data_IF_707572761983
#
_entry.id   IF_707572761983
#
_cell.length_a   1.000
_cell.length_b   1.000
_cell.length_c   1.000
_cell.angle_alpha   90.00
_cell.angle_beta   90.00
_cell.angle_gamma   90.00
#
_symmetry.space_group_name_H-M   'P 1'
#
loop_
_entity.id
_entity.type
_entity.pdbx_description
1 polymer ?
#
# COMPACT_ATOMS: atom_id res chain seq x y z
N UNK A 1 -19.99 11.24 3.82
CA UNK A 1 -19.22 10.16 3.60
C UNK A 1 -17.51 10.20 4.02
N UNK A 2 -17.51 9.57 4.67
CA UNK A 2 -15.81 9.65 4.46
C UNK A 2 -15.49 8.79 3.37
N UNK A 3 -14.28 9.57 2.68
CA UNK A 3 -13.19 9.56 1.53
C UNK A 3 -12.54 8.65 2.24
N UNK A 4 -11.96 8.09 0.87
CA UNK A 4 -10.40 6.78 1.28
C UNK A 4 -9.21 7.90 1.87
N UNK A 5 -9.22 9.19 0.96
CA UNK A 5 -8.57 10.20 1.36
C UNK A 5 -8.99 11.17 2.54
N UNK A 6 -9.99 11.11 3.11
CA UNK A 6 -10.05 11.53 4.85
C UNK A 6 -9.47 10.37 5.60
N UNK A 7 -9.57 9.10 5.35
CA UNK A 7 -8.96 8.11 6.33
C UNK A 7 -7.46 8.10 6.54
N UNK A 8 -6.62 8.34 4.85
CA UNK A 8 -5.43 8.60 5.04
C UNK A 8 -5.29 9.13 5.99
N UNK A 9 -5.29 10.75 5.82
CA UNK A 9 -5.48 11.80 6.52
C UNK A 9 -5.98 11.76 8.01
N UNK A 10 -6.29 11.26 8.39
CA UNK A 10 -6.97 11.66 9.59
C UNK A 10 -6.45 10.35 10.76
N UNK A 11 -6.07 9.15 10.06
CA UNK A 11 -5.93 8.22 10.35
C UNK A 11 -4.53 7.32 10.28
N UNK A 12 -4.68 7.59 8.78
CA UNK A 12 -2.88 6.63 8.62
C UNK A 12 -1.41 7.73 8.67
N UNK A 13 -1.98 8.62 7.87
CA UNK A 13 -0.50 10.06 8.14
C UNK A 13 0.08 10.36 9.58
N UNK A 14 -0.96 10.63 10.87
CA UNK A 14 -0.60 10.77 12.19
C UNK A 14 -0.13 9.45 12.77
N UNK A 15 -0.74 8.50 12.57
CA UNK A 15 0.13 7.21 13.32
C UNK A 15 1.47 6.90 13.08
N UNK A 16 1.73 7.09 11.19
CA UNK A 16 2.97 6.93 10.75
C UNK A 16 3.89 7.64 11.36
N UNK A 17 3.56 9.35 11.44
CA UNK A 17 4.08 10.87 12.27
C UNK A 17 4.50 9.79 13.51
N UNK A 18 3.64 10.04 14.79
CA UNK A 18 3.84 9.06 15.83
C UNK A 18 4.78 8.26 16.03
N UNK A 19 4.98 7.40 14.72
CA UNK A 19 5.95 6.12 14.76
C UNK A 19 7.20 6.85 13.98
N UNK A 20 7.71 8.16 14.25
CA UNK A 20 8.75 8.36 13.54
C UNK A 20 9.09 8.16 12.41
N UNK A 21 8.33 7.93 11.60
CA UNK A 21 8.50 7.70 9.73
C UNK A 21 8.64 8.51 8.91
N UNK A 22 8.03 9.71 9.78
CA UNK A 22 8.61 11.41 8.73
C UNK A 22 9.96 11.67 9.10
N UNK A 23 10.91 11.42 9.64
CA UNK A 23 12.45 11.45 10.52
C UNK A 23 13.63 11.13 9.57
N UNK A 24 14.84 11.77 9.05
CA UNK A 24 15.73 10.41 8.82
C UNK A 24 15.83 9.32 9.93
N UNK A 25 16.21 8.13 9.33
CA UNK A 25 16.85 7.62 7.89
C UNK A 25 15.17 7.31 7.32
N UNK A 26 13.87 7.03 8.11
CA UNK A 26 12.86 6.40 7.38
C UNK A 26 12.14 7.86 6.73
N UNK A 27 11.26 6.90 5.55
CA UNK A 27 10.52 7.90 5.04
C UNK A 27 9.19 7.14 4.28
N UNK A 28 8.20 7.89 4.30
CA UNK A 28 6.91 7.89 3.83
C UNK A 28 6.85 8.00 2.57
N UNK A 29 6.53 7.38 1.42
CA UNK A 29 6.66 7.90 0.09
C UNK A 29 5.09 7.53 -0.10
N UNK A 30 4.40 8.55 -1.39
CA UNK A 30 2.78 8.38 -0.87
C UNK A 30 2.83 8.40 -2.62
N UNK A 31 1.43 7.03 -2.64
CA UNK A 31 1.24 7.28 -4.24
C UNK A 31 2.19 6.65 -5.52
N UNK A 32 3.39 5.77 -4.92
CA UNK A 32 4.45 5.78 -5.99
C UNK A 32 4.02 3.85 -6.70
N UNK A 33 4.64 4.63 -7.91
CA UNK A 33 4.27 3.58 -8.77
C UNK A 33 5.22 2.39 -8.34
N UNK A 34 4.87 1.11 -7.88
CA UNK A 34 6.04 -0.31 -7.60
C UNK A 34 6.33 -0.91 -8.76
N UNK A 35 5.80 -1.63 -10.03
CA UNK A 35 5.89 -1.77 -11.02
C UNK A 35 5.73 -1.31 -12.10
N UNK A 36 5.51 -1.88 -13.42
CA UNK A 36 5.15 -0.93 -14.77
C UNK A 36 4.52 -1.50 -15.11
N UNK A 37 3.89 -2.82 -14.77
CA UNK A 37 2.88 -3.59 -14.93
C UNK A 37 3.33 -4.90 -15.81
N UNK A 38 3.07 -6.15 -15.17
CA UNK A 38 3.40 -7.47 -15.85
C UNK A 38 2.83 -7.61 -17.43
N UNK A 39 3.89 -8.04 -18.13
CA UNK A 39 3.62 -8.16 -19.53
C UNK A 39 3.11 -10.31 -19.08
N UNK A 40 2.32 -10.33 -20.15
CA UNK A 40 1.62 -11.36 -20.19
C UNK A 40 1.42 -11.87 -21.84
N UNK A 41 1.72 -12.80 -21.92
CA UNK A 41 1.40 -13.54 -23.32
C UNK A 41 -0.28 -13.52 -23.48
N UNK A 42 -0.34 -13.10 -24.88
CA UNK A 42 -1.81 -13.22 -24.99
C UNK A 42 -2.05 -13.15 -27.00
N UNK A 43 -2.29 -14.66 -26.72
CA UNK A 43 -2.14 -15.07 -28.14
C UNK A 43 -0.54 -15.02 -28.88
N UNK A 44 -0.77 -14.25 -30.21
CA UNK A 44 -0.14 -13.69 -31.35
C UNK A 44 0.85 -12.65 -30.48
N UNK A 45 0.62 -12.14 -29.63
CA UNK A 45 1.18 -10.79 -28.90
C UNK A 45 1.49 -10.60 -27.12
N UNK A 46 1.57 -9.88 -26.94
CA UNK A 46 2.19 -9.39 -25.83
C UNK A 46 1.35 -8.22 -25.18
N UNK A 47 0.20 -8.62 -24.47
CA UNK A 47 -0.20 -7.58 -23.30
C UNK A 47 0.42 -7.17 -22.11
N UNK A 48 0.21 -6.01 -22.03
CA UNK A 48 1.09 -5.16 -20.22
C UNK A 48 -0.30 -5.10 -19.59
N UNK A 49 -0.46 -5.58 -18.48
CA UNK A 49 -1.36 -5.62 -17.23
C UNK A 49 -0.66 -4.06 -16.53
N UNK A 50 -2.17 -3.39 -16.20
CA UNK A 50 -2.26 -2.22 -15.45
C UNK A 50 -0.92 -2.02 -14.20
N UNK A 51 -0.05 -1.03 -14.55
CA UNK A 51 0.67 -0.60 -13.60
C UNK A 51 0.51 -0.59 -12.07
N UNK A 52 1.26 -1.55 -10.84
CA UNK A 52 0.59 -1.36 -9.69
C UNK A 52 1.02 0.04 -8.92
N UNK A 53 -0.41 0.87 -8.56
CA UNK A 53 0.15 1.75 -7.43
C UNK A 53 -0.02 1.44 -5.95
N UNK A 54 0.40 2.14 -5.06
CA UNK A 54 0.33 1.95 -3.72
C UNK A 54 -0.17 2.80 -3.37
N UNK A 55 -1.21 2.77 -2.22
CA UNK A 55 -1.00 4.42 -1.77
C UNK A 55 -0.05 5.05 -0.68
N UNK A 56 0.84 4.35 0.17
CA UNK A 56 2.43 4.50 0.96
C UNK A 56 3.02 3.25 0.71
N UNK A 57 4.51 3.97 0.42
CA UNK A 57 5.47 2.92 0.54
C UNK A 57 6.44 3.50 1.99
N UNK A 58 6.32 2.61 2.71
CA UNK A 58 7.41 2.99 3.85
C UNK A 58 8.69 2.31 3.79
N UNK A 59 9.81 2.96 3.71
CA UNK A 59 11.40 2.91 3.47
C UNK A 59 12.07 2.89 4.66
N UNK A 60 12.91 2.11 5.32
CA UNK A 60 13.33 1.65 6.63
C UNK A 60 14.69 2.83 6.57
N UNK A 61 15.33 2.93 5.33
CA UNK A 61 16.29 3.77 4.27
C UNK A 61 16.10 4.15 3.23
N UNK A 62 16.51 5.42 2.65
CA UNK A 62 16.69 5.47 1.21
C UNK A 62 16.12 4.56 0.29
N UNK A 63 17.60 3.81 0.13
CA UNK A 63 17.63 2.30 -0.54
C UNK A 63 16.84 1.40 -0.22
N UNK A 64 16.53 0.86 1.36
CA UNK A 64 15.73 -0.04 1.36
C UNK A 64 14.25 0.26 1.82
N UNK A 65 13.23 -0.35 0.77
CA UNK A 65 11.86 -0.35 1.45
C UNK A 65 11.10 -2.07 2.21
N UNK A 66 10.49 -1.13 3.56
CA UNK A 66 10.13 -2.17 4.14
C UNK A 66 8.57 -2.81 3.69
N UNK A 67 7.67 -2.12 3.80
CA UNK A 67 6.49 -2.03 3.47
C UNK A 67 5.69 -1.16 2.55
N UNK A 68 4.58 -2.21 2.15
CA UNK A 68 3.72 -1.05 1.38
C UNK A 68 2.86 -1.26 2.44
N UNK A 69 1.52 -0.15 2.49
CA UNK A 69 0.07 0.26 3.10
C UNK A 69 -0.66 0.39 1.82
N UNK A 70 -1.42 -0.07 1.95
CA UNK A 70 -3.05 -0.14 1.27
C UNK A 70 -4.11 0.68 2.01
N UNK A 71 -4.87 1.84 2.05
CA UNK A 71 -5.24 2.37 2.41
C UNK A 71 -7.05 1.73 2.13
N UNK A 72 -7.32 1.08 3.09
CA UNK A 72 -8.97 0.83 2.80
C UNK A 72 -9.92 1.82 3.32
N UNK A 73 -11.40 2.28 2.37
CA UNK A 73 -12.37 3.23 3.68
C UNK A 73 -12.70 2.32 4.65
N UNK A 74 -12.64 3.41 5.34
CA UNK A 74 -13.67 3.12 6.63
C UNK A 74 -15.02 2.16 6.70
N UNK A 75 -14.96 1.71 6.20
CA UNK A 75 -17.10 0.67 6.28
C UNK A 75 -16.76 0.31 7.69
N UNK A 76 -17.82 0.88 8.22
CA UNK A 76 -18.41 -0.22 9.45
C UNK A 76 -19.35 -1.44 8.84
N UNK A 77 -17.57 -2.02 9.05
CA UNK A 77 -18.22 -3.75 9.10
C UNK A 77 -19.20 -4.46 10.19
N UNK A 78 -21.01 -4.09 9.94
CA UNK A 78 -21.20 -5.18 10.88
C UNK A 78 -20.40 -6.75 11.05
N UNK A 79 -20.66 -7.04 12.37
CA UNK A 79 -19.90 -8.00 12.96
C UNK A 79 -19.74 -9.13 11.71
N UNK A 80 -19.05 -9.27 10.97
CA UNK A 80 -18.86 -10.25 10.19
C UNK A 80 -17.48 -10.93 10.62
N UNK A 81 -18.51 -12.52 10.55
CA UNK A 81 -17.62 -13.77 11.12
C UNK A 81 -16.12 -13.48 10.76
N UNK A 82 -15.48 -14.73 12.05
CA UNK A 82 -14.14 -14.49 12.31
C UNK A 82 -13.24 -15.37 11.09
N UNK A 83 -13.95 -15.79 9.72
CA UNK A 83 -13.01 -16.59 8.71
C UNK A 83 -12.34 -15.82 7.63
N UNK A 84 -11.62 -14.80 7.79
CA UNK A 84 -11.00 -14.54 6.76
C UNK A 84 -9.78 -13.57 7.16
N UNK A 85 -8.75 -14.48 7.98
CA UNK A 85 -7.42 -14.78 8.39
C UNK A 85 -6.69 -14.97 6.63
N UNK A 86 -6.39 -14.35 5.84
CA UNK A 86 -5.75 -14.48 4.75
C UNK A 86 -4.78 -13.31 4.65
N UNK A 87 -3.27 -14.16 5.45
CA UNK A 87 -2.16 -13.79 5.13
C UNK A 87 -1.97 -13.19 3.65
N UNK A 88 -1.10 -11.81 3.49
CA UNK A 88 -0.33 -12.20 2.16
C UNK A 88 0.71 -11.07 2.59
N UNK A 89 1.58 -11.59 3.55
CA UNK A 89 3.30 -11.13 3.74
C UNK A 89 3.61 -10.93 2.32
N UNK A 90 4.13 -9.84 1.79
CA UNK A 90 4.83 -10.29 0.60
C UNK A 90 6.14 -9.64 1.21
N UNK A 91 7.23 -10.64 1.24
CA UNK A 91 8.84 -10.06 1.76
C UNK A 91 9.20 -9.62 0.11
N UNK A 92 9.49 -8.57 -0.06
CA UNK A 92 10.73 -8.08 -1.44
C UNK A 92 11.95 -8.89 -0.90
N UNK A 93 12.01 -10.11 -1.68
CA UNK A 93 13.27 -10.49 -2.28
C UNK A 93 13.07 -10.02 -3.86
#
# INVERSE_FOLDING_TARGET
MPTEADTCRKLIVPRLQALGWDDEPHLIAEQRTITDGRIVPAGKGFVRKPTKRVDYLLRYTRDFPLAVLEAKRDIKIPPMDCNRQKTTRKCLD
#
